data_IF_204483303710
#
_entry.id   IF_204483303710
#
_cell.length_a   1.000
_cell.length_b   1.000
_cell.length_c   1.000
_cell.angle_alpha   90.00
_cell.angle_beta   90.00
_cell.angle_gamma   90.00
#
_symmetry.space_group_name_H-M   'P 1'
#
loop_
_entity.id
_entity.type
_entity.pdbx_description
1 polymer ?
#
# COMPACT_ATOMS: atom_id res chain seq x y z
N UNK A 1 -25.68 -22.30 6.98
CA UNK A 1 -24.62 -23.29 7.06
C UNK A 1 -23.18 -22.24 7.09
N UNK A 2 -22.35 -22.48 7.73
CA UNK A 2 -20.98 -21.52 7.44
C UNK A 2 -20.47 -22.64 6.43
N UNK A 3 -20.08 -21.87 5.24
CA UNK A 3 -19.36 -22.57 4.22
C UNK A 3 -17.77 -22.13 4.11
N UNK A 4 -17.15 -24.10 4.18
CA UNK A 4 -15.37 -23.50 4.40
C UNK A 4 -15.03 -23.54 2.82
N UNK A 5 -14.47 -22.96 2.75
CA UNK A 5 -13.24 -22.73 1.40
C UNK A 5 -11.97 -23.34 1.32
N UNK A 6 -11.55 -24.45 0.93
CA UNK A 6 -9.97 -24.83 1.41
C UNK A 6 -8.93 -23.85 -0.48
N UNK A 7 -7.73 -23.61 0.80
CA UNK A 7 -6.82 -23.30 -0.45
C UNK A 7 -5.25 -23.96 0.34
N UNK A 8 -4.72 -24.14 -0.72
CA UNK A 8 -2.78 -23.67 -0.33
C UNK A 8 -2.50 -22.84 0.74
N UNK A 9 -2.85 -21.87 0.22
CA UNK A 9 -2.95 -20.38 0.90
C UNK A 9 -3.76 -19.37 0.82
N UNK A 10 -3.74 -18.44 1.83
CA UNK A 10 -4.64 -17.52 1.77
C UNK A 10 -3.55 -16.52 2.13
N UNK A 11 -3.38 -15.03 1.51
CA UNK A 11 -3.27 -13.90 1.39
C UNK A 11 -4.24 -12.83 1.98
N UNK A 12 -3.76 -12.10 2.79
CA UNK A 12 -4.81 -10.93 3.55
C UNK A 12 -4.47 -9.64 3.06
N UNK A 13 -5.02 -8.88 2.19
CA UNK A 13 -4.42 -7.93 1.55
C UNK A 13 -3.79 -7.81 0.35
N UNK A 14 -4.75 -7.12 -0.82
CA UNK A 14 -4.60 -6.98 -2.18
C UNK A 14 -3.88 -5.89 -2.25
N UNK A 15 -2.50 -5.26 -1.46
CA UNK A 15 -1.79 -4.14 -1.90
C UNK A 15 -0.51 -4.78 -2.42
N UNK A 16 0.47 -4.34 -2.75
CA UNK A 16 1.61 -4.64 -3.56
C UNK A 16 2.11 -5.71 -3.53
N UNK A 17 2.60 -5.46 -1.88
CA UNK A 17 2.97 -7.05 -0.90
C UNK A 17 2.18 -8.27 -1.33
N UNK A 18 0.84 -7.91 -1.41
CA UNK A 18 0.37 -9.53 -1.13
C UNK A 18 0.45 -9.66 -2.81
N UNK A 19 0.20 -8.74 -4.00
CA UNK A 19 0.39 -9.08 -4.73
C UNK A 19 1.47 -9.96 -5.30
N UNK A 20 2.69 -9.12 -5.20
CA UNK A 20 3.91 -9.66 -5.67
C UNK A 20 4.28 -11.30 -3.90
N UNK A 21 3.55 -11.58 -3.04
CA UNK A 21 3.31 -12.49 -2.47
C UNK A 21 3.00 -13.85 -3.41
N UNK A 22 1.57 -13.59 -4.10
CA UNK A 22 1.15 -14.21 -4.93
C UNK A 22 1.81 -14.55 -5.88
N UNK A 23 2.42 -13.86 -6.21
CA UNK A 23 2.96 -14.28 -7.72
C UNK A 23 4.01 -15.53 -7.32
N UNK A 24 4.99 -15.02 -6.40
CA UNK A 24 5.73 -16.22 -6.31
C UNK A 24 4.76 -17.59 -5.77
N UNK A 25 4.05 -17.28 -5.04
CA UNK A 25 3.54 -18.80 -4.32
C UNK A 25 2.84 -19.44 -5.91
N UNK A 26 1.98 -18.82 -6.57
CA UNK A 26 1.55 -18.88 -7.91
C UNK A 26 2.48 -19.79 -9.10
N UNK A 27 3.97 -19.03 -9.40
CA UNK A 27 5.26 -19.72 -9.56
C UNK A 27 5.49 -20.46 -9.01
N UNK A 28 5.76 -21.08 -7.76
CA UNK A 28 5.65 -22.66 -7.00
C UNK A 28 4.40 -23.46 -7.18
N UNK A 29 3.84 -23.13 -7.78
CA UNK A 29 2.47 -24.03 -8.51
C UNK A 29 1.39 -24.35 -7.20
N UNK A 30 1.34 -23.07 -6.16
CA UNK A 30 0.61 -23.20 -5.11
C UNK A 30 -0.85 -22.35 -5.63
N UNK A 31 -1.77 -23.13 -5.12
CA UNK A 31 -3.30 -22.23 -4.81
C UNK A 31 -3.37 -21.56 -4.08
N UNK A 32 -3.71 -19.94 -4.32
CA UNK A 32 -4.15 -18.88 -3.74
C UNK A 32 -5.09 -18.14 -3.83
N UNK A 33 -5.74 -17.90 -2.38
CA UNK A 33 -6.76 -17.25 -2.37
C UNK A 33 -6.25 -15.86 -1.77
N UNK A 34 -6.36 -14.31 -2.77
CA UNK A 34 -6.26 -13.28 -2.16
C UNK A 34 -6.98 -12.44 -1.60
N UNK A 35 -6.92 -11.60 -0.50
CA UNK A 35 -8.54 -11.15 0.11
C UNK A 35 -7.99 -9.34 0.26
N UNK A 36 -9.04 -8.83 0.19
CA UNK A 36 -9.30 -7.42 0.55
C UNK A 36 -10.24 -6.46 0.55
N UNK A 37 -10.65 -6.29 1.91
CA UNK A 37 -11.95 -5.59 2.28
C UNK A 37 -12.28 -4.38 1.72
N UNK A 38 -11.22 -3.79 0.60
CA UNK A 38 -11.44 -2.69 -0.15
C UNK A 38 -12.15 -3.01 -1.79
N UNK A 39 -12.68 -2.09 -2.37
CA UNK A 39 -13.65 -2.53 -3.51
C UNK A 39 -12.10 -2.87 -4.70
N UNK A 40 -11.37 -2.69 -4.59
CA UNK A 40 -10.59 -3.00 -5.80
C UNK A 40 -8.96 -3.55 -5.09
N UNK A 41 -8.04 -3.71 -5.87
CA UNK A 41 -6.39 -3.87 -5.55
C UNK A 41 -5.51 -2.26 -5.64
N UNK A 42 -4.61 -2.74 -5.34
CA UNK A 42 -3.40 -1.55 -5.19
C UNK A 42 -3.58 -0.92 -3.64
N UNK A 43 -4.14 -1.32 -2.52
CA UNK A 43 -3.99 -0.58 -1.38
C UNK A 43 -3.71 0.93 -1.39
N UNK A 44 -2.76 0.91 -0.63
CA UNK A 44 -2.26 2.54 -0.57
C UNK A 44 -1.10 3.22 -1.89
N UNK A 45 -1.35 2.71 -2.82
CA UNK A 45 -0.93 2.47 -4.63
C UNK A 45 -2.94 3.26 -5.14
N UNK A 46 -3.76 3.58 -3.96
CA UNK A 46 -4.83 3.67 -4.42
C UNK A 46 -5.07 5.15 -5.63
N UNK A 47 -6.20 5.06 -6.57
CA UNK A 47 -5.83 5.89 -7.16
C UNK A 47 -7.66 6.55 -7.59
N UNK A 48 -8.35 8.31 -7.07
CA UNK A 48 -9.48 7.79 -6.95
C UNK A 48 -10.01 8.90 -8.33
N UNK A 49 -11.48 8.93 -8.46
CA UNK A 49 -11.78 9.38 -9.00
C UNK A 49 -12.74 10.93 -8.37
N UNK A 50 -12.59 12.07 -8.96
CA UNK A 50 -13.76 13.02 -8.35
C UNK A 50 -14.02 13.79 -9.44
N UNK A 51 -15.27 13.14 -9.96
CA UNK A 51 -16.26 13.75 -11.78
C UNK A 51 -14.92 13.34 -12.49
N UNK A 52 -14.74 13.83 -13.18
CA UNK A 52 -13.62 13.65 -14.43
C UNK A 52 -12.17 14.16 -13.93
N UNK A 53 -11.84 14.03 -12.56
CA UNK A 53 -10.59 14.68 -11.99
C UNK A 53 -10.22 13.02 -11.56
N UNK A 54 -8.78 13.14 -12.14
CA UNK A 54 -7.95 11.60 -11.65
C UNK A 54 -6.90 12.00 -10.68
N UNK A 55 -6.64 11.36 -9.74
CA UNK A 55 -5.78 11.56 -8.55
C UNK A 55 -5.34 10.59 -7.95
N UNK A 56 -3.96 10.28 -7.50
CA UNK A 56 -3.43 9.64 -6.71
C UNK A 56 -3.53 10.38 -5.38
N UNK A 57 -3.98 9.83 -4.53
CA UNK A 57 -4.41 10.05 -2.96
C UNK A 57 -3.64 8.80 -1.87
N UNK A 58 -2.64 8.06 -2.22
CA UNK A 58 -1.79 7.34 -1.67
C UNK A 58 -0.69 7.63 -2.50
N UNK A 59 0.38 7.07 -2.47
CA UNK A 59 1.89 6.83 -3.13
C UNK A 59 1.78 7.43 -4.27
N UNK A 60 2.52 8.67 -4.45
CA UNK A 60 2.41 9.45 -5.71
C UNK A 60 3.19 8.96 -6.53
N UNK A 61 4.60 8.19 -6.16
CA UNK A 61 5.67 7.65 -7.46
C UNK A 61 5.73 6.62 -6.88
N UNK A 62 7.06 5.83 -7.30
CA UNK A 62 7.85 5.05 -6.53
C UNK A 62 9.23 5.08 -7.26
N UNK A 63 10.17 4.34 -7.31
CA UNK A 63 12.15 4.27 -7.45
C UNK A 63 11.99 2.61 -7.40
N UNK A 64 13.13 2.66 -7.96
CA UNK A 64 13.12 1.18 -8.71
C UNK A 64 15.02 0.86 -8.61
N UNK A 65 15.01 0.23 -7.30
CA UNK A 65 16.69 -0.30 -7.34
C UNK A 65 16.86 -1.58 -7.04
N UNK A 66 16.12 -2.43 -6.81
CA UNK A 66 16.59 -4.12 -6.74
C UNK A 66 16.14 -4.73 -7.95
N UNK A 67 16.93 -5.61 -8.26
CA UNK A 67 16.48 -6.27 -9.85
C UNK A 67 15.44 -7.16 -9.76
N UNK A 68 14.79 -7.73 -7.92
CA UNK A 68 13.14 -8.60 -8.30
C UNK A 68 11.86 -7.81 -8.66
N UNK A 69 11.74 -6.10 -7.90
CA UNK A 69 11.03 -5.29 -8.32
C UNK A 69 11.44 -4.71 -9.96
N UNK A 70 12.76 -4.67 -9.97
CA UNK A 70 12.98 -4.35 -11.40
C UNK A 70 12.38 -5.18 -12.69
N UNK A 71 12.25 -6.58 -12.29
CA UNK A 71 11.76 -6.78 -13.71
C UNK A 71 9.82 -7.26 -13.56
N UNK A 72 9.33 -6.77 -12.54
CA UNK A 72 7.96 -6.80 -12.56
C UNK A 72 7.83 -5.35 -12.84
N UNK A 73 8.53 -4.19 -12.68
CA UNK A 73 8.28 -2.79 -13.10
C UNK A 73 8.37 -2.80 -15.07
N UNK A 74 9.28 -3.69 -15.17
CA UNK A 74 10.21 -3.53 -16.63
C UNK A 74 8.99 -4.22 -17.24
N UNK A 75 8.12 -5.41 -16.91
CA UNK A 75 6.91 -6.06 -17.62
C UNK A 75 5.60 -5.07 -17.49
N UNK A 76 5.71 -4.34 -16.15
CA UNK A 76 4.39 -3.68 -16.55
C UNK A 76 4.61 -2.57 -17.11
N UNK A 77 5.79 -1.98 -17.77
CA UNK A 77 6.49 -0.70 -18.49
C UNK A 77 5.93 -1.42 -19.99
N UNK A 78 6.19 -2.70 -20.16
CA UNK A 78 6.33 -2.90 -21.34
C UNK A 78 4.59 -2.94 -22.04
N UNK A 79 3.68 -3.81 -21.03
CA UNK A 79 2.49 -3.55 -21.29
C UNK A 79 1.69 -2.20 -20.74
N UNK A 80 2.11 -1.01 -20.32
CA UNK A 80 1.83 0.74 -20.90
C UNK A 80 1.48 0.76 -19.63
N UNK A 81 1.73 -0.12 -18.58
CA UNK A 81 1.11 0.30 -17.36
C UNK A 81 1.96 1.19 -16.15
N UNK A 82 2.51 1.04 -16.36
CA UNK A 82 3.76 2.01 -15.84
C UNK A 82 4.52 2.99 -16.88
N UNK A 83 4.60 4.39 -16.13
CA UNK A 83 5.80 4.97 -17.11
C UNK A 83 6.70 5.73 -16.06
N UNK A 84 7.50 6.28 -16.52
CA UNK A 84 8.97 7.39 -15.91
C UNK A 84 7.86 8.59 -15.95
N UNK A 85 8.18 9.36 -14.76
CA UNK A 85 7.32 10.47 -14.54
C UNK A 85 8.35 11.50 -14.76
N UNK A 86 9.22 11.09 -14.20
CA UNK A 86 10.15 12.44 -13.86
C UNK A 86 12.13 11.80 -13.38
N UNK A 87 12.87 12.78 -12.84
CA UNK A 87 14.32 12.42 -12.46
C UNK A 87 14.00 13.14 -11.24
N UNK A 88 13.54 13.75 -10.21
CA UNK A 88 13.43 14.63 -9.66
C UNK A 88 12.26 15.58 -8.93
N UNK A 89 12.02 16.36 -7.97
CA UNK A 89 11.07 17.14 -7.77
C UNK A 89 11.94 18.61 -7.37
N UNK A 90 11.02 19.78 -7.89
CA UNK A 90 11.24 20.95 -6.51
C UNK A 90 10.91 20.17 -5.29
N UNK A 91 11.90 21.18 -4.45
CA UNK A 91 12.11 21.25 -3.11
C UNK A 91 11.64 22.89 -2.72
N UNK A 92 10.32 22.91 -1.88
CA UNK A 92 10.28 24.26 -1.49
C UNK A 92 9.18 24.74 -2.30
N UNK A 93 9.32 24.37 -3.54
CA UNK A 93 8.03 25.26 -4.32
C UNK A 93 9.27 26.12 -4.90
N UNK A 94 10.65 26.63 -5.14
CA UNK A 94 11.57 27.06 -5.73
C UNK A 94 11.86 26.62 -7.32
N UNK A 95 11.28 27.48 -7.84
CA UNK A 95 11.65 27.29 -9.52
C UNK A 95 12.91 26.70 -10.01
N UNK A 96 13.84 26.90 -9.55
CA UNK A 96 15.45 26.71 -9.40
C UNK A 96 16.04 25.41 -8.69
N UNK A 97 15.38 25.22 -8.04
CA UNK A 97 16.28 23.67 -7.33
C UNK A 97 15.85 22.47 -7.94
N UNK A 98 16.11 22.13 -9.36
CA UNK A 98 16.24 20.87 -9.68
C UNK A 98 17.35 20.09 -9.42
N UNK A 99 16.87 19.61 -8.32
CA UNK A 99 18.14 18.78 -7.16
C UNK A 99 17.81 17.21 -7.69
N UNK A 100 17.53 17.03 -9.09
CA UNK A 100 17.56 15.83 -9.25
C UNK A 100 18.79 14.67 -8.59
N UNK A 101 18.58 13.26 -7.79
CA UNK A 101 19.46 12.68 -8.03
C UNK A 101 19.80 11.59 -9.05
N UNK A 102 18.84 12.15 -10.58
CA UNK A 102 19.18 11.40 -11.28
C UNK A 102 18.54 10.04 -11.59
N UNK A 103 18.21 9.31 -10.79
CA UNK A 103 16.90 8.39 -10.57
C UNK A 103 15.67 8.56 -11.03
N UNK A 104 15.01 7.61 -11.99
CA UNK A 104 13.96 7.23 -12.41
C UNK A 104 12.67 7.51 -11.19
N UNK A 105 11.79 8.11 -11.06
CA UNK A 105 10.49 8.40 -10.97
C UNK A 105 9.43 7.86 -11.49
N UNK A 106 8.73 6.04 -10.75
CA UNK A 106 7.71 6.11 -12.09
C UNK A 106 6.44 6.13 -11.52
N UNK A 107 5.49 6.36 -12.29
CA UNK A 107 4.19 6.43 -11.95
C UNK A 107 3.07 5.17 -12.71
N UNK A 108 1.92 4.85 -12.25
CA UNK A 108 1.07 4.07 -13.19
C UNK A 108 1.10 5.06 -14.48
N UNK A 109 0.46 4.50 -15.58
CA UNK A 109 -0.03 5.09 -16.92
C UNK A 109 -1.06 6.33 -16.52
N UNK A 110 -2.37 5.70 -15.70
CA UNK A 110 -3.49 6.12 -15.94
C UNK A 110 -3.55 6.56 -14.21
N UNK A 111 -3.09 6.47 -13.52
CA UNK A 111 -2.94 6.35 -11.83
C UNK A 111 -1.91 5.29 -11.24
N UNK A 112 -1.52 5.51 -9.57
CA UNK A 112 -0.82 4.61 -8.94
C UNK A 112 -1.41 3.05 -9.29
N UNK A 113 -2.65 3.43 -9.23
CA UNK A 113 -3.46 1.98 -9.09
C UNK A 113 -2.77 0.47 -10.43
N UNK A 114 -2.65 1.37 -11.75
CA UNK A 114 -2.31 0.75 -12.99
C UNK A 114 -0.97 -0.55 -11.88
N UNK A 115 0.02 -0.23 -11.66
CA UNK A 115 0.79 -1.38 -11.71
C UNK A 115 0.12 -2.34 -10.96
N UNK A 116 -0.50 -2.13 -9.31
CA UNK A 116 -1.33 -3.54 -9.07
C UNK A 116 -2.20 -4.02 -9.64
N UNK A 117 -2.86 -3.23 -10.66
CA UNK A 117 -3.97 -3.98 -11.84
C UNK A 117 -3.33 -4.99 -12.51
N UNK A 118 -2.13 -4.34 -13.33
CA UNK A 118 -1.48 -5.39 -14.03
C UNK A 118 -0.74 -6.79 -13.68
N UNK A 119 -0.41 -6.53 -12.53
CA UNK A 119 0.19 -7.41 -11.55
C UNK A 119 -0.95 -8.86 -11.05
N UNK A 120 -2.48 -8.55 -10.72
CA UNK A 120 -3.76 -8.62 -10.28
C UNK A 120 -3.73 -9.46 -11.65
N UNK A 121 -4.21 -8.79 -13.03
CA UNK A 121 -4.40 -9.14 -14.34
C UNK A 121 -3.47 -10.79 -14.80
N UNK A 122 -2.16 -10.65 -14.67
CA UNK A 122 -1.44 -11.28 -14.70
C UNK A 122 -1.90 -12.85 -13.85
N UNK A 123 -1.85 -12.41 -12.59
CA UNK A 123 -2.38 -13.17 -11.68
C UNK A 123 -3.69 -14.32 -11.83
N UNK A 124 -4.65 -13.93 -12.53
CA UNK A 124 -5.66 -14.43 -12.61
C UNK A 124 -6.25 -14.66 -14.25
N UNK A 125 -4.79 -14.14 -14.92
CA UNK A 125 -5.18 -14.97 -16.11
C UNK A 125 -4.66 -16.39 -16.63
N UNK A 126 -4.70 -16.71 -17.86
CA UNK A 126 -4.66 -18.64 -18.35
C UNK A 126 -3.41 -18.43 -17.95
N UNK A 127 -2.08 -18.20 -18.08
CA UNK A 127 -1.25 -18.82 -17.51
C UNK A 127 -0.55 -18.99 -15.65
N UNK A 128 -1.36 -18.15 -15.39
CA UNK A 128 -1.77 -18.84 -13.90
C UNK A 128 -2.28 -20.24 -13.86
N UNK A 129 -2.48 -20.52 -15.04
CA UNK A 129 -3.34 -22.01 -15.14
C UNK A 129 -4.74 -22.21 -13.89
N UNK A 130 -5.07 -20.82 -13.32
CA UNK A 130 -6.34 -20.59 -12.40
C UNK A 130 -6.23 -20.87 -11.34
N UNK A 131 -5.00 -21.03 -10.59
CA UNK A 131 -4.30 -20.93 -8.90
C UNK A 131 -4.43 -19.81 -8.65
N UNK A 132 -4.70 -18.13 -8.82
CA UNK A 132 -5.17 -18.00 -8.07
C UNK A 132 -6.38 -17.07 -8.04
N UNK A 133 -7.09 -16.95 -7.14
CA UNK A 133 -8.66 -15.98 -7.12
C UNK A 133 -8.16 -14.62 -6.39
N UNK A 134 -8.74 -13.89 -6.52
CA UNK A 134 -8.51 -12.23 -5.85
C UNK A 134 -10.04 -11.63 -5.08
N UNK A 135 -10.23 -11.67 -4.40
CA UNK A 135 -11.69 -11.19 -3.43
C UNK A 135 -11.73 -10.24 -3.13
N UNK A 136 -11.99 -9.26 -3.69
CA UNK A 136 -12.02 -7.48 -3.01
C UNK A 136 -13.48 -7.37 -2.46
N UNK A 137 -13.68 -6.74 -1.72
CA UNK A 137 -14.68 -6.52 -0.58
C UNK A 137 -14.74 -7.69 0.19
N UNK A 138 -13.77 -8.72 0.62
CA UNK A 138 -14.04 -9.38 1.46
C UNK A 138 -13.08 -9.01 2.80
N UNK A 139 -13.49 -8.78 4.10
CA UNK A 139 -13.42 -8.50 4.77
C UNK A 139 -12.81 -9.82 6.09
N UNK A 140 -11.69 -9.96 6.13
CA UNK A 140 -10.92 -10.75 7.48
C UNK A 140 -11.48 -10.21 8.50
N UNK A 141 -12.03 -10.97 9.51
CA UNK A 141 -12.59 -10.78 10.86
C UNK A 141 -11.67 -11.22 11.69
N UNK A 142 -11.16 -12.37 11.54
CA UNK A 142 -10.19 -12.99 12.80
C UNK A 142 -9.30 -13.93 11.84
N UNK A 143 -7.54 -14.08 12.31
CA UNK A 143 -7.00 -15.61 11.65
C UNK A 143 -6.55 -16.28 12.78
N UNK A 144 -6.74 -17.36 13.20
CA UNK A 144 -6.90 -18.46 13.80
C UNK A 144 -6.44 -20.09 13.54
N UNK A 145 -6.24 -20.80 14.23
CA UNK A 145 -5.89 -22.26 13.49
C UNK A 145 -6.55 -23.29 14.26
N UNK A 146 -7.25 -24.45 13.21
CA UNK A 146 -7.61 -25.38 13.87
C UNK A 146 -6.80 -26.78 12.98
N UNK A 147 -7.12 -27.66 13.57
CA UNK A 147 -6.87 -28.88 12.92
C UNK A 147 -5.22 -28.64 11.98
N UNK A 148 -4.21 -28.52 12.40
CA UNK A 148 -3.24 -27.77 11.79
C UNK A 148 -3.53 -27.04 9.99
N UNK A 149 -4.25 -26.28 10.24
CA UNK A 149 -4.61 -25.30 9.43
C UNK A 149 -5.14 -23.74 9.66
N UNK A 150 -4.81 -22.97 8.88
CA UNK A 150 -5.15 -21.50 9.24
C UNK A 150 -6.44 -21.51 8.71
N UNK A 151 -7.39 -20.99 9.74
CA UNK A 151 -8.76 -20.46 9.63
C UNK A 151 -8.85 -18.84 9.65
N UNK A 152 -9.85 -18.64 8.56
CA UNK A 152 -9.77 -17.25 8.08
C UNK A 152 -11.19 -17.65 8.10
N UNK A 153 -12.07 -16.83 9.66
CA UNK A 153 -13.22 -16.06 9.04
C UNK A 153 -13.34 -14.96 8.27
N UNK A 154 -14.59 -14.37 7.26
CA UNK A 154 -14.81 -13.35 6.54
C UNK A 154 -16.23 -12.63 7.67
N UNK A 155 -16.59 -11.68 7.14
CA UNK A 155 -17.69 -11.04 7.76
C UNK A 155 -19.15 -11.10 6.98
N UNK A 156 -18.72 -12.22 5.41
CA UNK A 156 -20.20 -12.89 5.21
C UNK A 156 -20.44 -14.26 5.19
N UNK A 157 -19.88 -14.48 7.06
CA UNK A 157 -20.00 -15.84 7.13
C UNK A 157 -19.43 -17.03 6.79
N UNK A 158 -18.93 -16.64 5.59
CA UNK A 158 -17.65 -17.72 4.87
C UNK A 158 -16.22 -17.74 6.37
N UNK A 159 -15.71 -19.18 5.78
CA UNK A 159 -14.62 -19.49 6.37
C UNK A 159 -13.38 -19.58 5.32
N UNK A 160 -12.59 -19.57 5.25
CA UNK A 160 -11.19 -19.97 4.80
C UNK A 160 -10.76 -20.71 5.32
N UNK A 161 -10.23 -21.96 5.12
CA UNK A 161 -8.98 -23.35 5.80
C UNK A 161 -8.01 -23.13 4.55
N UNK A 162 -6.61 -22.67 5.26
CA UNK A 162 -5.39 -22.83 4.03
C UNK A 162 -4.89 -23.37 5.24
N UNK A 163 -3.81 -24.13 3.83
CA UNK A 163 -2.23 -24.75 4.97
C UNK A 163 -1.16 -23.38 5.38
N UNK A 164 -1.32 -22.26 4.62
CA UNK A 164 -0.65 -21.14 5.44
C UNK A 164 -1.24 -19.98 4.77
N UNK A 165 -0.62 -18.95 5.64
CA UNK A 165 -1.04 -17.61 5.40
C UNK A 165 -0.20 -16.33 5.65
N UNK A 166 -0.49 -15.36 4.61
CA UNK A 166 0.18 -14.40 4.61
C UNK A 166 -0.29 -12.76 4.92
N UNK A 167 -0.03 -12.27 6.10
CA UNK A 167 -0.83 -11.17 6.42
C UNK A 167 0.22 -9.28 5.61
N UNK A 168 -0.53 -9.00 5.02
CA UNK A 168 0.12 -7.67 4.14
C UNK A 168 -0.51 -6.79 4.57
N UNK A 169 -2.18 -6.58 5.41
CA UNK A 169 -1.67 -5.35 6.04
C UNK A 169 -1.18 -4.34 6.87
N UNK A 170 -1.45 -3.28 7.32
CA UNK A 170 -0.42 -2.59 8.37
C UNK A 170 -0.04 -3.22 9.42
N UNK A 171 0.93 -3.47 10.09
CA UNK A 171 1.24 -4.30 10.87
C UNK A 171 -0.10 -4.15 11.99
N UNK A 172 -0.61 -3.17 12.72
CA UNK A 172 -1.66 -2.72 14.09
C UNK A 172 -2.49 -3.56 13.08
N UNK A 173 -3.11 -3.72 11.88
CA UNK A 173 -4.15 -4.66 11.56
C UNK A 173 -3.83 -6.09 11.67
N UNK A 174 -2.99 -6.08 11.55
CA UNK A 174 -2.51 -7.60 11.83
C UNK A 174 -2.12 -8.40 12.96
N UNK A 175 -1.87 -7.62 13.37
CA UNK A 175 -2.27 -8.00 15.21
C UNK A 175 -3.37 -7.99 15.35
N UNK A 176 -4.46 -7.04 15.33
CA UNK A 176 -5.87 -6.86 15.47
C UNK A 176 -6.38 -8.37 15.14
N UNK A 177 -6.23 -8.98 13.68
CA UNK A 177 -7.01 -10.19 13.17
C UNK A 177 -6.22 -11.26 13.95
N UNK A 178 -4.99 -11.13 14.32
CA UNK A 178 -4.30 -12.61 15.42
C UNK A 178 -4.73 -12.36 16.23
N UNK A 179 -5.12 -10.97 16.90
CA UNK A 179 -5.80 -10.86 18.28
C UNK A 179 -6.94 -11.92 18.55
N UNK A 180 -7.91 -11.16 17.83
CA UNK A 180 -9.05 -11.75 16.97
C UNK A 180 -9.45 -13.02 17.09
N UNK A 181 -8.52 -13.61 16.68
CA UNK A 181 -8.65 -15.08 16.56
C UNK A 181 -7.68 -16.37 17.53
N UNK A 182 -7.17 -15.45 18.99
CA UNK A 182 -6.88 -15.79 20.21
C UNK A 182 -5.25 -16.50 19.56
N UNK A 183 -4.64 -16.16 18.70
CA UNK A 183 -3.47 -16.49 18.61
C UNK A 183 -2.16 -15.84 19.30
N UNK A 184 -2.47 -14.51 20.13
CA UNK A 184 -1.69 -14.09 20.85
C UNK A 184 -1.41 -15.03 22.00
N UNK A 185 -2.29 -15.35 22.64
CA UNK A 185 -2.18 -16.39 24.02
C UNK A 185 -1.41 -17.73 23.67
N UNK A 186 -1.28 -18.43 22.55
CA UNK A 186 -1.10 -19.53 21.50
C UNK A 186 0.56 -18.91 21.64
N UNK A 187 0.82 -17.88 20.68
CA UNK A 187 2.34 -17.46 20.24
C UNK A 187 3.21 -17.36 21.94
N UNK A 188 2.64 -16.75 22.55
CA UNK A 188 3.21 -16.20 23.82
C UNK A 188 3.70 -17.61 24.50
N UNK A 189 3.17 -18.73 24.11
CA UNK A 189 3.51 -19.99 24.88
C UNK A 189 4.24 -21.05 23.94
N UNK A 190 3.98 -20.80 22.16
CA UNK A 190 4.72 -21.99 21.66
C UNK A 190 5.91 -21.55 20.79
N UNK A 191 6.10 -20.67 19.71
CA UNK A 191 7.46 -20.22 19.70
C UNK A 191 8.29 -19.35 19.32
N UNK A 192 7.34 -17.87 19.05
CA UNK A 192 8.21 -16.84 18.61
C UNK A 192 7.80 -15.61 19.68
N UNK A 193 8.43 -15.49 21.20
CA UNK A 193 7.74 -14.34 22.17
C UNK A 193 9.09 -12.95 21.37
N UNK A 194 9.92 -13.28 20.78
CA UNK A 194 10.62 -12.05 19.87
C UNK A 194 9.89 -11.74 19.10
N UNK A 195 9.42 -12.73 17.70
CA UNK A 195 8.35 -12.11 16.60
C UNK A 195 7.29 -11.40 17.32
N UNK A 196 6.66 -11.41 18.19
CA UNK A 196 5.05 -10.85 18.15
C UNK A 196 5.65 -9.51 18.89
N UNK A 197 7.02 -9.95 20.00
CA UNK A 197 7.58 -8.18 20.73
C UNK A 197 7.95 -7.26 19.54
N UNK A 198 8.74 -7.91 18.50
CA UNK A 198 9.06 -6.95 17.33
C UNK A 198 8.07 -6.35 16.86
N UNK A 199 6.53 -7.29 16.12
CA UNK A 199 5.85 -6.54 15.51
C UNK A 199 5.19 -5.44 16.29
N UNK A 200 4.61 -5.57 17.73
CA UNK A 200 3.94 -4.61 18.75
C UNK A 200 4.95 -3.16 18.80
N UNK A 201 6.21 -3.24 18.24
CA UNK A 201 6.83 -1.89 18.22
C UNK A 201 6.53 -0.89 17.08
N UNK A 202 5.84 -1.86 16.09
CA UNK A 202 5.70 -0.66 14.71
C UNK A 202 4.50 0.13 15.16
N UNK A 203 5.19 1.45 14.66
CA UNK A 203 4.30 2.10 14.71
C UNK A 203 4.02 2.86 12.91
N UNK A 204 2.74 3.96 12.81
CA UNK A 204 2.71 4.21 11.53
C UNK A 204 2.78 5.77 12.12
N UNK A 205 2.81 6.40 11.25
CA UNK A 205 2.07 7.98 11.11
C UNK A 205 0.87 7.70 10.12
N UNK A 206 -0.25 8.95 10.39
CA UNK A 206 -1.38 8.92 9.57
C UNK A 206 -0.56 9.63 9.11
N UNK A 207 -1.73 9.95 7.67
CA UNK A 207 -1.76 11.10 6.95
C UNK A 207 -3.01 11.98 6.17
N UNK A 208 -3.45 12.81 5.99
CA UNK A 208 -4.35 13.46 5.59
C UNK A 208 -3.79 13.77 3.71
N UNK A 209 -4.70 13.13 2.94
CA UNK A 209 -4.48 13.46 1.57
C UNK A 209 -5.75 14.23 0.86
N UNK A 210 -5.39 15.52 1.21
CA UNK A 210 -6.55 16.52 0.61
C UNK A 210 -6.39 16.53 -0.77
N UNK A 211 -7.84 16.22 -2.32
CA UNK A 211 -7.64 16.46 -2.86
C UNK A 211 -8.47 17.78 -3.90
N UNK A 212 -7.86 18.19 -4.37
CA UNK A 212 -8.77 19.36 -4.91
C UNK A 212 -8.88 19.72 -6.41
N UNK A 213 -10.05 19.63 -6.57
CA UNK A 213 -10.18 20.22 -8.37
C UNK A 213 -10.08 21.14 -8.87
N UNK A 214 -9.50 22.06 -9.02
CA UNK A 214 -9.52 23.33 -9.56
C UNK A 214 -9.70 23.93 -11.06
N UNK A 215 -10.90 25.13 -11.30
CA UNK A 215 -11.30 25.17 -12.34
C UNK A 215 -9.85 26.30 -13.48
N UNK A 216 -9.03 25.98 -12.96
CA UNK A 216 -7.65 26.27 -14.12
C UNK A 216 -6.17 26.05 -13.33
N UNK A 217 -4.97 25.59 -14.35
CA UNK A 217 -4.10 25.33 -14.26
C UNK A 217 -3.33 25.80 -12.38
N UNK A 218 -2.62 24.92 -11.52
CA UNK A 218 -2.30 25.17 -10.56
C UNK A 218 -0.97 26.15 -10.85
N UNK A 219 -0.33 26.75 -9.79
CA UNK A 219 1.03 27.49 -9.86
C UNK A 219 2.23 26.16 -9.36
N UNK A 220 1.82 24.68 -9.39
CA UNK A 220 2.93 23.75 -9.40
C UNK A 220 4.09 23.85 -10.17
N UNK A 221 5.29 24.01 -10.26
CA UNK A 221 5.88 23.61 -10.90
C UNK A 221 6.16 22.68 -11.68
N UNK A 222 6.86 22.52 -12.84
CA UNK A 222 7.23 21.35 -13.80
C UNK A 222 8.48 20.36 -12.97
N UNK A 223 8.11 19.08 -12.73
CA UNK A 223 7.04 18.02 -13.48
C UNK A 223 5.66 17.89 -12.64
N UNK A 224 5.11 18.85 -11.61
CA UNK A 224 4.02 18.40 -11.21
C UNK A 224 4.11 18.03 -10.16
N UNK A 225 5.54 18.17 -8.94
CA UNK A 225 5.83 17.66 -7.85
C UNK A 225 6.42 18.52 -7.03
N UNK A 226 6.08 18.75 -5.83
CA UNK A 226 6.97 19.10 -4.67
C UNK A 226 7.29 18.47 -3.48
N UNK A 227 8.13 18.23 -2.85
CA UNK A 227 8.46 17.89 -1.88
C UNK A 227 9.08 18.77 -0.90
N UNK A 228 8.59 18.57 0.06
CA UNK A 228 8.41 19.34 1.38
C UNK A 228 9.23 18.91 2.54
N UNK A 229 10.44 19.77 3.09
CA UNK A 229 11.46 19.77 4.12
C UNK A 229 10.40 19.26 5.12
N UNK A 230 10.52 17.94 6.04
CA UNK A 230 9.54 17.77 7.19
C UNK A 230 10.48 18.66 8.61
N UNK A 231 12.00 18.95 8.54
CA UNK A 231 12.67 19.84 9.36
C UNK A 231 12.27 21.57 9.04
N UNK A 232 11.30 21.88 8.04
CA UNK A 232 10.86 22.81 8.01
C UNK A 232 9.53 23.29 8.79
N UNK A 233 8.89 22.61 9.09
CA UNK A 233 7.84 21.99 10.12
C UNK A 233 6.80 22.71 10.13
N UNK A 234 6.50 22.51 8.29
CA UNK A 234 5.07 23.05 7.81
C UNK A 234 4.31 21.75 7.68
N UNK A 235 2.65 22.36 7.57
CA UNK A 235 1.79 20.90 7.63
C UNK A 235 1.54 20.37 6.30
N UNK A 236 2.11 20.76 5.19
CA UNK A 236 2.29 19.85 4.02
C UNK A 236 3.85 19.04 3.74
N UNK A 237 3.47 17.86 3.36
CA UNK A 237 4.88 17.29 2.97
C UNK A 237 4.93 17.13 1.61
N UNK A 238 3.96 17.04 0.88
CA UNK A 238 4.08 16.83 -0.61
C UNK A 238 2.91 17.89 -1.31
N UNK A 239 3.16 17.63 -2.24
CA UNK A 239 1.79 18.39 -3.35
C UNK A 239 1.98 17.83 -4.50
N UNK A 240 1.27 17.29 -5.34
CA UNK A 240 1.39 16.68 -6.75
C UNK A 240 0.26 17.10 -7.85
N UNK A 241 0.78 17.95 -8.53
CA UNK A 241 -0.44 18.54 -10.11
C UNK A 241 -0.93 17.23 -10.70
N UNK A 242 -1.82 16.54 -10.56
CA UNK A 242 -1.96 15.31 -11.32
C UNK A 242 -2.44 15.27 -12.92
N UNK A 243 -2.64 16.68 -13.30
CA UNK A 243 -2.58 16.96 -14.61
C UNK A 243 -1.51 17.38 -15.45
N UNK A 244 -0.28 17.78 -14.73
CA UNK A 244 1.26 18.29 -14.99
C UNK A 244 1.75 16.43 -14.64
N UNK A 245 1.39 15.85 -13.92
CA UNK A 245 1.47 14.45 -13.73
C UNK A 245 1.43 13.36 -15.04
N UNK A 246 0.22 14.06 -15.88
CA UNK A 246 -0.36 13.27 -16.44
C UNK A 246 -1.27 12.18 -16.66
N UNK A 247 -2.06 12.02 -15.46
CA UNK A 247 -3.27 10.61 -15.24
C UNK A 247 -4.44 11.52 -15.00
N UNK A 248 -4.08 12.90 -14.86
CA UNK A 248 -5.65 13.74 -15.25
C UNK A 248 -5.81 14.95 -16.19
N UNK A 249 -7.13 14.72 -17.22
CA UNK A 249 -7.60 15.69 -17.73
C UNK A 249 -8.10 16.73 -17.48
N UNK A 250 -8.16 17.18 -16.18
CA UNK A 250 -8.42 18.29 -15.52
C UNK A 250 -7.39 18.66 -14.15
N UNK A 251 -7.56 20.00 -13.95
CA UNK A 251 -6.30 20.57 -12.65
C UNK A 251 -6.90 20.04 -11.72
N UNK A 252 -6.37 19.05 -10.83
CA UNK A 252 -6.58 19.02 -9.74
C UNK A 252 -5.26 18.78 -9.19
N UNK A 253 -5.25 18.64 -7.95
CA UNK A 253 -3.85 18.81 -6.67
C UNK A 253 -4.34 17.50 -6.31
N UNK A 254 -3.03 17.29 -5.35
CA UNK A 254 -3.35 16.15 -4.32
C UNK A 254 -2.42 16.49 -3.62
N UNK A 255 -2.79 16.98 -2.04
CA UNK A 255 -1.96 17.44 -0.92
C UNK A 255 -1.95 16.33 -0.06
N UNK A 256 -0.57 16.13 0.57
CA UNK A 256 0.05 15.14 2.04
C UNK A 256 0.46 15.95 2.69
N UNK A 257 -0.73 15.93 3.82
CA UNK A 257 -0.10 16.48 5.25
C UNK A 257 1.04 15.88 5.88
N UNK A 258 1.94 16.60 6.57
CA UNK A 258 2.64 16.25 7.46
C UNK A 258 2.57 15.09 8.39
N UNK A 259 3.43 14.43 8.73
CA UNK A 259 2.87 13.38 9.99
C UNK A 259 2.67 13.97 11.35
N UNK A 260 3.46 14.79 11.57
CA UNK A 260 2.82 15.85 12.70
C UNK A 260 1.88 16.49 12.49
N UNK A 261 1.60 17.22 11.15
CA UNK A 261 0.09 18.07 11.76
C UNK A 261 -1.24 16.59 11.49
N UNK A 262 -0.70 15.77 11.24
CA UNK A 262 -1.85 14.65 10.56
C UNK A 262 -2.36 13.97 12.01
N UNK A 263 -1.09 13.68 12.93
CA UNK A 263 -0.99 13.47 14.05
C UNK A 263 -1.89 14.19 15.16
N UNK A 264 -1.72 15.36 14.97
CA UNK A 264 -1.98 16.72 15.97
C UNK A 264 -3.60 17.11 15.72
N UNK A 265 -4.15 16.71 14.58
CA UNK A 265 -5.60 17.03 13.65
C UNK A 265 -6.00 15.65 13.70
N UNK A 266 -5.51 14.06 14.03
CA UNK A 266 -6.48 13.11 13.03
C UNK A 266 -7.90 12.93 13.39
N UNK A 267 -8.36 13.56 14.36
CA UNK A 267 -9.85 13.58 15.70
C UNK A 267 -10.32 14.86 15.13
N UNK A 268 -9.79 15.61 14.61
CA UNK A 268 -10.32 17.49 14.05
C UNK A 268 -11.53 17.23 12.95
N UNK A 269 -12.72 17.99 12.87
CA UNK A 269 -13.54 17.68 11.92
C UNK A 269 -12.84 17.81 10.44
N UNK A 270 -13.10 17.07 9.45
CA UNK A 270 -12.77 17.14 8.30
C UNK A 270 -12.45 19.24 7.49
N UNK A 271 -13.68 19.13 7.76
CA UNK A 271 -14.00 20.51 7.13
C UNK A 271 -12.65 21.76 7.86
N UNK A 272 -12.45 21.56 8.72
CA UNK A 272 -11.23 22.19 9.25
C UNK A 272 -10.10 22.24 9.02
N UNK A 273 -10.11 20.76 9.06
CA UNK A 273 -8.41 19.96 8.78
C UNK A 273 -8.77 21.17 6.74
N UNK A 274 -9.51 20.66 6.38
CA UNK A 274 -9.18 21.09 4.46
C UNK A 274 -8.86 22.79 4.93
N UNK A 275 -9.75 23.04 5.18
CA UNK A 275 -9.55 24.86 5.47
C UNK A 275 -8.34 24.87 6.12
N UNK A 276 -7.50 24.82 7.26
CA UNK A 276 -5.97 24.43 7.33
C UNK A 276 -5.04 23.92 6.34
N UNK A 277 -5.42 23.11 5.22
CA UNK A 277 -4.57 22.95 4.72
C UNK A 277 -4.52 23.69 3.30
N UNK A 278 -5.86 23.80 2.67
CA UNK A 278 -6.25 24.69 1.59
C UNK A 278 -5.49 26.03 1.76
N UNK A 279 -5.49 27.13 3.10
CA UNK A 279 -4.94 27.78 3.59
C UNK A 279 -3.27 27.78 3.13
N UNK A 280 -2.24 26.66 3.47
CA UNK A 280 -1.33 26.76 3.52
C UNK A 280 -0.88 26.23 1.90
N UNK A 281 -1.91 25.58 1.45
CA UNK A 281 -1.46 25.62 -0.11
C UNK A 281 -1.70 26.44 -1.03
N UNK A 282 -2.69 27.92 -0.51
CA UNK A 282 -2.62 29.30 -1.21
C UNK A 282 -1.73 29.33 -2.65
N UNK A 283 -0.30 29.33 -1.92
CA UNK A 283 0.70 29.75 -2.89
C UNK A 283 0.52 28.92 -4.35
N UNK A 284 0.03 27.77 -4.14
CA UNK A 284 0.24 26.79 -5.25
C UNK A 284 -1.39 26.96 -5.93
N UNK A 285 -2.11 27.44 -5.76
CA UNK A 285 -3.73 27.41 -6.25
C UNK A 285 -3.50 29.13 -6.81
N UNK A 286 -3.62 29.09 -8.26
CA UNK A 286 -3.93 30.22 -8.70
C UNK A 286 -5.43 30.96 -8.58
N UNK A 287 -5.24 31.94 -8.47
CA UNK A 287 -6.67 32.99 -7.50
C UNK A 287 -6.84 32.78 -6.32
N UNK A 288 -8.05 33.59 -6.31
CA UNK A 288 -8.69 33.13 -4.11
C UNK A 288 -8.96 31.74 -4.21
N UNK A 289 -8.63 31.00 -3.60
CA UNK A 289 -9.13 29.56 -3.50
C UNK A 289 -10.48 29.15 -3.17
N UNK A 290 -11.19 29.88 -2.38
CA UNK A 290 -12.55 29.86 -2.55
C UNK A 290 -13.54 29.89 -3.75
N UNK A 291 -12.67 30.36 -4.98
CA UNK A 291 -13.59 30.53 -6.15
C UNK A 291 -12.93 29.78 -6.85
N UNK A 292 -11.45 29.57 -6.81
CA UNK A 292 -10.89 28.44 -7.93
C UNK A 292 -10.88 26.85 -7.39
N UNK A 293 -11.07 26.69 -6.19
CA UNK A 293 -11.41 25.24 -5.86
C UNK A 293 -12.81 24.80 -6.19
N UNK A 294 -13.33 23.49 -7.27
CA UNK A 294 -14.79 23.72 -7.51
C UNK A 294 -14.79 21.94 -6.90
N UNK A 295 -13.97 21.40 -6.26
CA UNK A 295 -14.57 20.39 -5.84
C UNK A 295 -13.33 19.94 -4.69
N UNK A 296 -13.65 19.19 -4.01
CA UNK A 296 -12.66 19.18 -2.50
C UNK A 296 -12.90 17.58 -1.79
N UNK A 297 -12.01 16.87 -1.33
CA UNK A 297 -11.93 15.69 -0.62
C UNK A 297 -10.95 15.08 0.07
N UNK A 298 -11.94 14.90 1.03
CA UNK A 298 -10.09 14.38 2.26
C UNK A 298 -10.46 13.15 2.51
N UNK A 299 -9.06 12.42 2.23
CA UNK A 299 -8.70 11.25 3.19
C UNK A 299 -7.70 11.14 3.82
N UNK A 300 -8.38 10.26 5.49
CA UNK A 300 -7.49 10.06 6.15
C UNK A 300 -7.01 8.42 6.29
N UNK A 301 -5.94 8.30 5.64
CA UNK A 301 -4.83 7.39 6.19
C UNK A 301 -4.54 7.11 7.70
N UNK A 302 -4.81 6.14 8.20
CA UNK A 302 -4.47 5.75 9.72
C UNK A 302 -3.09 5.39 9.86
N UNK A 303 -2.88 4.33 8.74
CA UNK A 303 -1.33 3.54 8.89
C UNK A 303 -0.72 4.19 7.22
N UNK A 304 -0.34 5.40 7.06
CA UNK A 304 0.22 5.99 5.99
C UNK A 304 1.29 5.48 5.76
N UNK A 305 2.08 5.84 6.56
CA UNK A 305 3.86 5.67 6.66
C UNK A 305 4.36 4.94 7.85
N UNK A 306 5.09 3.67 8.19
CA UNK A 306 5.84 3.31 9.04
C UNK A 306 6.65 3.89 9.51
N UNK A 307 6.98 4.25 10.40
CA UNK A 307 8.02 5.21 11.57
C UNK A 307 9.09 4.28 12.24
N UNK A 308 8.53 3.05 12.51
CA UNK A 308 9.10 1.48 12.47
C UNK A 308 9.71 0.67 11.68
N UNK A 309 10.97 0.58 11.17
CA UNK A 309 11.46 -0.34 10.21
C UNK A 309 11.82 -2.08 11.01
N UNK A 310 11.09 -2.61 10.94
CA UNK A 310 11.77 -4.43 10.84
C UNK A 310 13.08 -4.16 9.57
N UNK A 311 14.07 -4.56 9.91
CA UNK A 311 14.82 -4.84 9.08
C UNK A 311 14.96 -6.00 8.12
N UNK A 312 14.28 -7.29 8.81
CA UNK A 312 13.86 -8.38 7.84
C UNK A 312 12.64 -8.27 7.05
N UNK A 313 12.81 -9.23 6.12
CA UNK A 313 11.89 -9.09 4.98
C UNK A 313 10.22 -9.58 5.17
N UNK A 314 10.39 -10.32 6.26
CA UNK A 314 9.22 -10.88 6.91
C UNK A 314 9.53 -11.35 8.22
N UNK A 315 8.05 -11.04 8.97
CA UNK A 315 8.37 -11.87 10.30
C UNK A 315 7.43 -13.01 10.14
N UNK A 316 7.88 -14.87 10.63
CA UNK A 316 7.06 -15.62 10.68
C UNK A 316 6.97 -15.89 12.42
N UNK A 317 5.58 -15.93 12.37
CA UNK A 317 4.52 -15.93 13.81
C UNK A 317 4.54 -17.28 14.34
N UNK A 318 4.44 -18.32 13.08
CA UNK A 318 4.43 -19.88 12.98
C UNK A 318 4.55 -20.43 11.97
N UNK A 319 5.25 -21.80 12.54
CA UNK A 319 5.79 -22.43 11.46
C UNK A 319 4.41 -23.76 11.04
N UNK A 320 3.62 -23.97 11.99
CA UNK A 320 2.76 -25.04 11.83
C UNK A 320 1.45 -24.13 12.71
N UNK A 321 0.37 -24.40 11.45
CA UNK A 321 0.53 -23.82 10.44
C UNK A 321 0.94 -22.98 9.64
N UNK A 322 1.88 -22.69 8.69
CA UNK A 322 2.88 -21.21 8.75
C UNK A 322 2.26 -20.12 8.78
N UNK A 323 2.60 -18.87 9.46
CA UNK A 323 1.69 -17.57 9.06
C UNK A 323 2.55 -16.54 9.15
N UNK A 324 2.54 -15.80 8.08
CA UNK A 324 3.86 -14.45 8.57
C UNK A 324 2.75 -13.54 8.24
N UNK A 325 3.93 -11.98 8.65
CA UNK A 325 3.95 -10.75 8.39
C UNK A 325 4.77 -10.22 7.29
N UNK A 326 3.78 -9.72 6.20
CA UNK A 326 4.98 -8.96 5.71
C UNK A 326 4.53 -7.77 4.79
N UNK A 327 5.06 -6.57 4.29
CA UNK A 327 4.35 -5.41 3.79
C UNK A 327 5.41 -4.25 3.94
N UNK A 328 5.16 -3.06 4.23
CA UNK A 328 5.79 -1.82 3.83
C UNK A 328 6.61 -1.38 5.46
N UNK A 329 6.44 -2.11 6.37
CA UNK A 329 7.11 -2.13 7.68
C UNK A 329 8.18 -3.29 7.53
N UNK A 330 8.28 -3.71 6.59
CA UNK A 330 10.02 -4.86 6.36
C UNK A 330 10.51 -4.34 5.63
N UNK A 331 11.52 -4.36 5.36
CA UNK A 331 12.80 -3.88 4.19
C UNK A 331 13.03 -2.77 3.91
N UNK A 332 11.82 -1.80 4.11
CA UNK A 332 11.54 -0.37 4.00
C UNK A 332 10.26 0.19 3.89
N UNK A 333 9.94 1.46 3.96
CA UNK A 333 8.94 1.79 3.84
C UNK A 333 8.70 2.40 2.89
N UNK A 334 8.68 1.72 1.20
CA UNK A 334 8.12 2.27 -0.23
C UNK A 334 7.64 1.13 -0.62
N UNK A 335 6.95 2.02 -1.93
CA UNK A 335 6.29 0.92 -2.79
C UNK A 335 7.36 -0.50 -3.08
N UNK A 336 8.59 -0.48 -3.48
CA UNK A 336 9.68 -1.57 -3.48
C UNK A 336 9.91 -2.25 -2.33
N UNK A 337 10.06 -1.45 -1.46
CA UNK A 337 10.02 -2.08 0.33
C UNK A 337 9.08 -3.06 0.59
N UNK A 338 7.65 -2.67 0.50
CA UNK A 338 6.99 -3.66 0.38
C UNK A 338 6.53 -4.68 -0.75
N UNK A 339 6.99 -4.80 -1.98
CA UNK A 339 7.01 -5.58 -2.89
C UNK A 339 8.04 -6.32 -2.52
N UNK A 340 9.26 -6.23 -2.51
CA UNK A 340 10.54 -6.75 -2.22
C UNK A 340 9.99 -7.85 -0.53
N UNK A 341 8.95 -6.91 0.31
CA UNK A 341 8.51 -7.75 1.58
C UNK A 341 7.94 -8.84 0.92
N UNK A 342 6.94 -9.10 0.15
CA UNK A 342 5.60 -9.56 -0.59
C UNK A 342 6.32 -10.74 -1.03
N UNK A 343 7.37 -10.50 -1.93
CA UNK A 343 8.09 -11.42 -2.69
C UNK A 343 8.81 -12.48 -1.58
N UNK A 344 9.28 -11.86 -0.64
CA UNK A 344 10.25 -12.92 0.43
C UNK A 344 9.32 -13.73 1.31
N UNK A 345 8.02 -12.82 1.59
CA UNK A 345 7.15 -13.97 2.22
C UNK A 345 6.70 -14.76 1.37
N UNK A 346 6.12 -14.71 0.10
CA UNK A 346 5.69 -15.78 -0.79
C UNK A 346 6.50 -16.97 -1.01
N UNK A 347 8.16 -16.71 -1.39
CA UNK A 347 9.18 -17.87 -1.30
C UNK A 347 9.32 -18.09 0.14
N UNK A 348 9.11 -18.05 0.85
CA UNK A 348 8.97 -18.69 2.43
C UNK A 348 7.96 -19.28 2.52
N UNK A 349 7.05 -19.03 2.27
CA UNK A 349 5.72 -19.43 2.63
C UNK A 349 5.95 -20.85 1.51
N UNK A 350 6.20 -20.63 0.25
CA UNK A 350 6.08 -21.99 -0.95
C UNK A 350 7.23 -22.98 -0.37
N UNK A 351 8.54 -22.27 0.26
CA UNK A 351 9.31 -23.60 0.76
C UNK A 351 8.71 -24.17 1.83
N UNK A 352 8.33 -23.35 3.19
CA UNK A 352 7.89 -24.42 4.43
C UNK A 352 6.88 -24.89 3.70
N UNK A 353 5.74 -24.90 3.07
CA UNK A 353 4.70 -25.82 2.33
C UNK A 353 5.78 -27.20 1.39
N UNK A 354 6.61 -27.04 0.94
CA UNK A 354 7.32 -28.07 0.42
C UNK A 354 7.98 -28.86 1.26
N UNK A 355 7.66 -28.40 2.46
CA UNK A 355 8.89 -29.41 3.91
C UNK A 355 10.23 -28.75 3.66
N UNK A 356 11.07 -27.71 3.38
CA UNK A 356 12.13 -27.44 3.34
C UNK A 356 12.15 -26.74 4.51
N UNK A 357 13.26 -26.88 5.54
CA UNK A 357 13.27 -26.61 6.45
C UNK A 357 13.05 -24.70 6.43
N UNK A 358 12.94 -24.03 7.40
CA UNK A 358 13.25 -22.55 7.17
C UNK A 358 14.40 -22.27 7.47
N UNK A 359 15.47 -22.53 6.63
CA UNK A 359 16.93 -21.69 6.78
C UNK A 359 16.80 -20.41 7.13
N UNK A 360 17.51 -19.57 8.41
CA UNK A 360 17.30 -18.31 8.65
C UNK A 360 17.87 -17.68 8.30
#
# INVERSE_FOLDING_TARGET
>A
MNRTVDSDTVIVGAGIAGLCAARELVAAGRSVILLDKARGVGGRMATRRLGSAVCDHGAQFFTVRGRAFGGIVAEAHEAGAVVEWCRGFSRDGSLGGHGGDGHARWRGGRGMTDLPREIAAALIGEASGGRCTIRTGAKVVAVTTADGRVQIPLDDTTTLSAAGCILTPPVPQSLDLLTAGGLTAAARKSAEPAAWATLEQVAYDPCFALMLVLDRPSRVPPPGGIQFDAAAGGPIAWIADNQQKGISPVPVLTIHADGAFSRRHFDTPPDEVMTLLIDHARPWIKGDPATAVIEKSLHRWKFALPTTIIPEPLVAISHTPPIACAGDAFAGPRVEGAASSGLAAGRWLARVLAGEAARG
#
